data_IF_457125277877
#
_entry.id   IF_457125277877
#
_cell.length_a   1.000
_cell.length_b   1.000
_cell.length_c   1.000
_cell.angle_alpha   90.00
_cell.angle_beta   90.00
_cell.angle_gamma   90.00
#
_symmetry.space_group_name_H-M   'P 1'
#
loop_
_entity.id
_entity.type
_entity.pdbx_description
1 polymer ?
#
# COMPACT_ATOMS: atom_id res chain seq x y z
N UNK A 1 -8.21 8.77 4.53
CA UNK A 1 -7.56 7.87 3.48
C UNK A 1 -7.89 8.62 2.15
N UNK A 2 -8.98 9.40 1.73
CA UNK A 2 -8.51 10.66 0.52
C UNK A 2 -7.65 11.59 0.52
N UNK A 3 -7.69 11.75 2.00
CA UNK A 3 -6.31 13.29 1.96
C UNK A 3 -5.27 12.47 2.46
N UNK A 4 -5.01 11.05 2.40
CA UNK A 4 -3.80 10.82 2.88
C UNK A 4 -2.87 10.12 2.03
N UNK A 5 -3.86 9.62 0.69
CA UNK A 5 -2.76 8.77 -0.08
C UNK A 5 -2.54 10.49 -1.13
N UNK A 6 -1.79 10.19 -1.60
CA UNK A 6 -1.05 11.01 -2.52
C UNK A 6 -0.43 10.74 -3.92
N UNK A 7 -0.19 9.65 -4.05
CA UNK A 7 0.71 9.38 -5.29
C UNK A 7 0.14 8.20 -5.93
N UNK A 8 -0.09 7.67 -6.82
CA UNK A 8 0.40 5.94 -7.54
C UNK A 8 0.97 6.20 -8.73
N UNK A 9 1.92 5.04 -8.61
CA UNK A 9 2.84 5.11 -10.01
C UNK A 9 2.53 3.25 -10.54
N UNK A 10 2.38 2.83 -11.63
CA UNK A 10 2.21 1.75 -12.27
C UNK A 10 3.09 1.81 -13.19
N UNK A 11 4.40 1.05 -13.47
CA UNK A 11 4.89 1.02 -14.38
C UNK A 11 6.28 -0.56 -14.66
N UNK A 12 7.04 -0.62 -15.25
CA UNK A 12 8.09 -1.53 -15.59
C UNK A 12 9.48 -0.86 -16.06
N UNK A 13 10.51 -1.06 -15.38
CA UNK A 13 11.65 -0.27 -16.44
C UNK A 13 11.34 0.78 -15.88
N UNK A 14 11.98 1.92 -16.99
CA UNK A 14 11.78 2.64 -17.31
C UNK A 14 10.57 3.39 -18.00
N UNK A 15 9.42 2.13 -17.94
CA UNK A 15 8.09 3.02 -18.88
C UNK A 15 7.37 2.96 -17.66
N UNK A 16 6.63 4.09 -17.44
CA UNK A 16 5.37 4.22 -17.04
C UNK A 16 3.90 3.95 -17.46
N UNK A 17 2.78 2.64 -17.00
CA UNK A 17 1.75 3.11 -17.66
C UNK A 17 0.44 3.98 -17.09
N UNK A 18 0.87 4.77 -15.53
CA UNK A 18 -0.11 4.54 -15.29
C UNK A 18 0.46 5.59 -13.86
N UNK A 19 0.08 6.87 -14.11
CA UNK A 19 0.68 8.35 -13.20
C UNK A 19 -0.83 9.00 -12.60
N UNK A 20 -0.71 8.85 -11.27
CA UNK A 20 -1.96 9.63 -10.57
C UNK A 20 -1.35 10.40 -9.46
N UNK A 21 -2.02 11.61 -9.29
CA UNK A 21 -1.39 12.68 -8.21
C UNK A 21 -2.43 13.13 -7.58
N UNK A 22 -2.92 12.86 -6.36
CA UNK A 22 -4.05 13.68 -5.84
C UNK A 22 -4.04 15.25 -5.90
N UNK A 23 -5.11 15.89 -6.44
CA UNK A 23 -5.00 17.37 -6.82
C UNK A 23 -4.65 18.11 -5.76
N UNK A 24 -5.06 17.74 -4.55
CA UNK A 24 -5.03 18.39 -3.15
C UNK A 24 -3.21 18.54 -2.48
N UNK A 25 -2.61 17.02 -3.34
CA UNK A 25 -1.34 17.40 -2.54
C UNK A 25 -0.23 18.50 -3.00
N UNK A 26 -0.07 19.46 -1.86
CA UNK A 26 1.03 20.14 -2.27
C UNK A 26 2.51 19.87 -2.16
N UNK A 27 2.71 18.25 -1.44
CA UNK A 27 3.60 17.74 -1.47
C UNK A 27 4.50 17.20 -3.05
N UNK A 28 5.36 17.36 -3.36
CA UNK A 28 6.38 17.34 -4.65
C UNK A 28 6.78 16.23 -4.76
N UNK A 29 5.86 14.55 -5.31
CA UNK A 29 7.19 13.36 -5.30
C UNK A 29 7.89 13.40 -5.81
N UNK A 30 9.50 12.82 -5.55
CA UNK A 30 10.57 12.82 -6.42
C UNK A 30 10.65 12.13 -7.61
N UNK A 31 10.81 12.06 -8.42
CA UNK A 31 11.08 10.83 -9.64
C UNK A 31 12.10 9.78 -8.82
N UNK A 32 13.45 10.71 -8.19
CA UNK A 32 14.30 9.54 -8.08
C UNK A 32 13.72 8.41 -7.14
N UNK A 33 12.57 8.91 -6.42
CA UNK A 33 11.97 7.66 -5.78
C UNK A 33 11.40 6.50 -6.35
N UNK A 34 10.76 6.72 -7.33
CA UNK A 34 9.86 6.24 -8.90
C UNK A 34 10.97 5.08 -8.97
N UNK A 35 12.44 5.71 -9.72
CA UNK A 35 13.39 4.98 -9.89
C UNK A 35 13.94 4.20 -9.35
N UNK A 36 14.11 4.56 -7.84
CA UNK A 36 14.80 3.57 -6.86
C UNK A 36 13.83 3.11 -6.74
N UNK A 37 12.60 3.01 -6.64
CA UNK A 37 11.66 1.97 -6.06
C UNK A 37 11.62 0.98 -7.19
N UNK A 38 11.81 0.92 -8.63
CA UNK A 38 11.46 0.64 -9.92
C UNK A 38 12.96 -0.41 -9.77
N UNK A 39 14.37 -0.07 -9.61
CA UNK A 39 15.67 -0.67 -9.56
C UNK A 39 16.18 -1.30 -8.32
N UNK A 40 14.83 -1.43 -7.28
CA UNK A 40 14.99 -2.14 -6.34
C UNK A 40 15.27 -3.51 -6.51
N UNK A 41 16.44 -4.15 -6.63
CA UNK A 41 17.41 -5.50 -6.51
C UNK A 41 16.38 -6.97 -6.30
N UNK A 42 16.36 -6.54 -4.79
CA UNK A 42 15.42 -7.52 -4.14
C UNK A 42 14.18 -8.50 -4.77
N UNK A 43 13.91 -9.42 -4.42
CA UNK A 43 12.44 -10.10 -4.98
C UNK A 43 11.55 -10.05 -3.70
N UNK A 44 10.88 -8.89 -4.67
CA UNK A 44 9.77 -8.10 -3.78
C UNK A 44 8.02 -9.00 -3.56
N UNK A 45 8.70 -10.11 -3.02
CA UNK A 45 7.78 -11.14 -2.35
C UNK A 45 6.33 -10.33 -1.37
N UNK A 46 7.51 -8.76 -0.64
CA UNK A 46 6.23 -8.19 0.38
C UNK A 46 7.31 -6.55 -0.09
N UNK A 47 6.18 -6.08 0.41
CA UNK A 47 5.81 -4.69 0.37
C UNK A 47 7.37 -4.09 0.95
N UNK A 48 7.83 -3.15 0.06
CA UNK A 48 8.99 -2.19 1.31
C UNK A 48 8.19 -0.89 1.20
N UNK A 49 8.61 -0.34 2.42
CA UNK A 49 8.54 0.86 3.25
C UNK A 49 9.45 1.45 3.27
N UNK A 50 9.26 3.24 2.88
CA UNK A 50 10.25 3.98 2.29
C UNK A 50 9.53 5.14 3.72
N UNK A 51 10.05 5.84 4.86
CA UNK A 51 9.84 6.69 5.21
C UNK A 51 10.72 7.90 5.44
N UNK A 52 10.12 9.13 4.93
CA UNK A 52 10.46 10.76 4.88
C UNK A 52 10.02 11.38 5.54
N UNK A 53 10.69 12.69 5.95
CA UNK A 53 9.92 13.23 6.25
C UNK A 53 8.97 14.17 6.34
N UNK A 54 8.37 14.22 4.68
CA UNK A 54 7.40 14.36 3.89
C UNK A 54 6.70 13.93 4.19
N UNK A 55 6.87 12.36 3.79
CA UNK A 55 5.73 11.83 3.05
C UNK A 55 5.72 9.82 3.24
N UNK A 56 6.12 8.90 3.27
CA UNK A 56 5.58 7.70 3.10
C UNK A 56 5.39 7.59 1.73
N UNK A 57 6.54 5.78 1.91
CA UNK A 57 6.55 4.86 0.38
C UNK A 57 6.07 3.52 0.27
N UNK A 58 5.22 3.02 -0.35
CA UNK A 58 4.99 1.77 0.01
C UNK A 58 5.28 1.07 -1.59
N UNK A 59 5.85 0.21 -1.83
CA UNK A 59 6.13 -0.67 -3.38
C UNK A 59 6.49 -1.63 -3.50
N UNK A 60 5.59 -2.68 -4.30
CA UNK A 60 5.48 -3.79 -4.14
C UNK A 60 5.78 -4.10 -6.04
N UNK A 61 6.37 -5.07 -6.70
CA UNK A 61 6.43 -5.94 -7.80
C UNK A 61 5.12 -7.23 -7.49
N UNK A 62 4.32 -6.99 -8.48
CA UNK A 62 3.20 -7.71 -8.19
C UNK A 62 3.36 -8.31 -9.63
N UNK A 63 2.97 -9.66 -9.56
CA UNK A 63 3.12 -10.63 -11.09
C UNK A 63 1.45 -11.12 -11.11
N UNK A 64 1.14 -11.33 -12.41
CA UNK A 64 0.12 -11.07 -12.90
C UNK A 64 -0.93 -12.43 -12.31
N UNK A 65 -2.15 -12.23 -12.29
CA UNK A 65 -3.13 -13.17 -12.52
C UNK A 65 -3.02 -15.04 -13.11
N UNK A 66 -2.41 -16.00 -12.35
CA UNK A 66 -2.21 -16.94 -13.49
C UNK A 66 -0.94 -16.54 -15.12
N UNK A 67 0.13 -15.83 -14.45
CA UNK A 67 1.00 -15.79 -15.36
C UNK A 67 0.52 -15.25 -16.53
N UNK A 68 -0.59 -14.77 -16.47
CA UNK A 68 -0.57 -13.75 -18.46
C UNK A 68 -0.97 -12.09 -17.86
N UNK A 69 0.55 -11.52 -18.55
CA UNK A 69 1.00 -10.02 -18.63
C UNK A 69 1.99 -10.05 -18.41
N UNK A 70 2.67 -8.85 -17.60
CA UNK A 70 3.77 -8.40 -17.30
C UNK A 70 3.81 -8.25 -15.66
N UNK A 71 5.22 -8.50 -14.91
CA UNK A 71 5.19 -7.99 -13.55
C UNK A 71 5.55 -6.58 -13.56
N UNK A 72 4.45 -5.61 -12.79
CA UNK A 72 5.15 -4.78 -12.89
C UNK A 72 5.11 -4.19 -11.05
N UNK A 73 5.83 -3.15 -11.28
CA UNK A 73 5.87 -2.08 -9.89
C UNK A 73 4.78 -1.14 -9.80
N UNK A 74 3.84 -1.33 -8.14
CA UNK A 74 3.00 -0.75 -7.77
C UNK A 74 3.65 0.03 -6.73
N UNK A 75 3.59 1.73 -6.90
CA UNK A 75 4.42 2.53 -6.02
C UNK A 75 2.63 3.59 -5.53
N UNK A 76 2.79 3.65 -3.75
CA UNK A 76 2.25 4.28 -3.13
C UNK A 76 2.47 5.29 -2.19
N UNK A 77 2.31 6.72 -3.04
CA UNK A 77 2.50 7.57 -1.90
C UNK A 77 2.06 8.43 -1.49
N UNK A 78 2.53 8.40 0.31
CA UNK A 78 1.05 8.77 1.75
C UNK A 78 2.00 10.13 2.05
N UNK A 79 0.98 10.74 2.89
CA UNK A 79 1.42 11.33 3.78
C UNK A 79 1.70 10.57 4.89
N UNK A 80 2.69 11.48 6.18
CA UNK A 80 3.32 10.70 7.29
C UNK A 80 2.22 9.62 8.28
N UNK A 81 1.24 10.22 8.07
CA UNK A 81 -0.35 10.07 8.66
C UNK A 81 -0.40 8.96 8.26
N UNK A 82 -0.64 8.95 7.20
CA UNK A 82 -0.79 7.36 6.69
C UNK A 82 -0.23 5.82 6.94
N UNK A 83 -1.29 4.99 7.66
CA UNK A 83 -0.88 3.37 7.69
C UNK A 83 -0.19 3.00 6.92
N UNK A 84 0.87 2.28 7.22
CA UNK A 84 1.44 1.00 6.16
C UNK A 84 0.33 0.21 5.56
N UNK A 85 -0.55 -0.04 6.57
CA UNK A 85 -1.21 -1.13 6.21
C UNK A 85 -2.75 -0.67 5.00
N UNK A 86 -2.70 0.72 5.43
CA UNK A 86 -3.73 1.27 4.73
C UNK A 86 -3.46 1.50 2.93
N UNK A 87 -2.48 1.93 3.07
CA UNK A 87 -1.27 2.00 1.74
C UNK A 87 -1.16 0.60 0.96
N UNK A 88 -0.97 -0.49 1.77
CA UNK A 88 -0.72 -2.05 1.52
C UNK A 88 -2.38 -2.44 0.97
N UNK A 89 -3.57 -2.53 1.69
CA UNK A 89 -4.51 -2.29 1.11
C UNK A 89 -5.53 -2.02 -0.11
N UNK A 90 -4.62 -0.53 0.01
CA UNK A 90 -5.45 0.57 -1.76
C UNK A 90 -4.32 -0.52 -2.60
N UNK A 91 -2.92 -0.66 -2.77
CA UNK A 91 -1.96 -1.39 -3.63
C UNK A 91 -2.64 -2.51 -4.10
N UNK A 92 -3.19 -2.96 -2.79
CA UNK A 92 -3.79 -4.79 -3.44
C UNK A 92 -5.21 -4.35 -4.17
N UNK A 93 -5.62 -4.01 -3.61
CA UNK A 93 -7.31 -2.98 -4.47
C UNK A 93 -6.93 -2.82 -6.26
N UNK A 94 -5.76 -2.10 -6.45
CA UNK A 94 -5.48 -1.42 -7.65
C UNK A 94 -4.71 -2.42 -8.38
N UNK A 95 -4.00 -3.05 -7.98
CA UNK A 95 -3.08 -4.08 -8.46
C UNK A 95 -4.60 -5.13 -9.13
N UNK A 96 -5.34 -5.56 -8.50
CA UNK A 96 -6.54 -6.44 -8.92
C UNK A 96 -7.12 -5.93 -9.75
N UNK A 97 -7.68 -4.87 -9.63
CA UNK A 97 -8.16 -3.71 -10.56
C UNK A 97 -7.59 -3.42 -12.01
N UNK A 98 -6.02 -3.51 -11.88
CA UNK A 98 -5.11 -3.37 -12.75
C UNK A 98 -5.38 -4.14 -13.65
N UNK A 99 -5.01 -5.35 -12.95
CA UNK A 99 -5.27 -6.82 -13.59
C UNK A 99 -5.96 -7.36 -14.50
N UNK A 100 -7.38 -6.80 -13.35
CA UNK A 100 -8.69 -7.62 -14.48
C UNK A 100 -8.88 -6.55 -15.52
N UNK A 101 -8.51 -5.06 -15.18
CA UNK A 101 -8.74 -4.39 -16.83
C UNK A 101 -8.01 -4.54 -17.96
N UNK A 102 -6.59 -4.45 -17.50
CA UNK A 102 -5.30 -4.71 -18.62
C UNK A 102 -5.04 -5.36 -18.59
N UNK A 103 -4.96 -6.85 -18.14
CA UNK A 103 -4.12 -8.04 -18.24
C UNK A 103 -3.84 -8.81 -19.79
N UNK A 104 -4.88 -8.67 -20.57
CA UNK A 104 -5.13 -8.78 -21.95
C UNK A 104 -4.89 -7.93 -22.93
N UNK A 105 -4.46 -6.17 -22.58
CA UNK A 105 -4.09 -5.44 -23.35
C UNK A 105 -2.27 -4.90 -23.59
N UNK A 106 -1.50 -5.66 -22.04
CA UNK A 106 -0.26 -5.66 -22.06
C UNK A 106 0.36 -7.08 -23.28
N UNK A 107 -0.65 -7.53 -23.93
CA UNK A 107 0.20 -8.58 -24.80
C UNK A 107 -0.02 -8.16 -26.34
N UNK A 108 -0.31 -6.66 -26.82
CA UNK A 108 -0.75 -6.96 -27.91
C UNK A 108 -0.74 -5.20 -28.60
N UNK A 109 -0.38 -4.75 -27.81
CA UNK A 109 0.20 -3.27 -27.98
C UNK A 109 1.61 -2.61 -27.55
N UNK A 110 2.69 -1.76 -28.34
CA UNK A 110 3.52 -1.07 -28.26
C UNK A 110 3.32 0.42 -28.21
N UNK A 111 2.17 1.30 -28.00
CA UNK A 111 2.12 2.03 -28.15
C UNK A 111 0.97 2.81 -27.00
N UNK A 112 1.30 3.32 -25.80
CA UNK A 112 0.58 3.20 -24.68
C UNK A 112 -0.15 4.15 -24.28
N UNK A 113 0.03 5.59 -25.02
CA UNK A 113 -0.81 6.94 -25.22
C UNK A 113 -1.42 6.93 -23.59
N UNK A 114 -3.03 7.80 -24.06
CA UNK A 114 -3.74 7.65 -22.75
C UNK A 114 -4.60 6.57 -22.26
N UNK A 115 -4.20 5.37 -22.54
CA UNK A 115 -5.00 3.79 -22.98
C UNK A 115 -5.63 3.91 -21.79
N UNK A 116 -4.70 4.23 -20.61
CA UNK A 116 -4.89 3.60 -18.87
C UNK A 116 -5.22 5.04 -18.06
N UNK A 117 -6.07 5.80 -19.13
CA UNK A 117 -6.36 7.56 -18.19
C UNK A 117 -7.74 7.21 -17.46
N UNK A 118 -8.49 6.27 -18.31
CA UNK A 118 -9.92 5.78 -17.60
C UNK A 118 -9.83 5.31 -16.16
N UNK A 119 -8.57 4.84 -15.85
CA UNK A 119 -7.83 3.89 -14.51
C UNK A 119 -8.47 5.01 -13.48
N UNK A 120 -8.45 6.69 -13.77
CA UNK A 120 -8.17 7.35 -12.78
C UNK A 120 -9.70 7.24 -11.88
N UNK A 121 -10.85 6.84 -12.54
CA UNK A 121 -12.20 6.33 -12.10
C UNK A 121 -11.82 5.12 -11.00
N UNK A 122 -11.47 4.40 -11.51
CA UNK A 122 -10.78 3.33 -10.82
C UNK A 122 -10.16 3.74 -9.34
N UNK A 123 -9.49 4.30 -9.34
CA UNK A 123 -8.15 5.05 -8.20
C UNK A 123 -9.34 6.05 -7.33
N UNK A 124 -10.70 6.56 -7.72
CA UNK A 124 -10.91 7.53 -6.92
C UNK A 124 -11.93 6.29 -6.21
N UNK A 125 -12.59 5.40 -6.92
CA UNK A 125 -13.47 4.57 -6.16
C UNK A 125 -12.53 3.70 -5.55
N UNK A 126 -11.33 3.30 -5.84
CA UNK A 126 -10.59 2.80 -4.60
C UNK A 126 -10.83 3.84 -2.94
N UNK A 127 -11.05 4.52 -3.13
CA UNK A 127 -11.11 5.66 -1.70
C UNK A 127 -12.36 5.23 -0.62
N UNK A 128 -13.28 4.48 -1.83
CA UNK A 128 -14.84 4.04 -0.76
C UNK A 128 -14.42 3.11 -0.77
N UNK A 129 -14.26 2.18 -1.38
CA UNK A 129 -13.91 0.14 -1.52
C UNK A 129 -12.75 -0.10 -0.63
N UNK A 130 -11.67 0.54 -0.57
CA UNK A 130 -10.43 -0.27 0.25
C UNK A 130 -11.04 -0.16 2.05
N UNK A 131 -11.71 1.05 2.06
CA UNK A 131 -11.95 0.79 3.63
C UNK A 131 -13.20 0.08 3.85
N UNK A 132 -14.07 -0.60 3.11
CA UNK A 132 -14.72 -1.60 3.27
C UNK A 132 -14.53 -3.03 3.17
N UNK A 133 -13.97 -3.31 1.75
CA UNK A 133 -13.66 -4.58 1.23
C UNK A 133 -12.29 -4.97 2.20
N UNK A 134 -10.93 -4.21 1.97
CA UNK A 134 -9.84 -4.27 2.50
C UNK A 134 -9.45 -4.33 3.61
N UNK A 135 -9.74 -3.73 4.62
CA UNK A 135 -9.66 -2.74 6.13
C UNK A 135 -10.62 -3.43 6.80
N UNK A 136 -10.03 -3.84 8.19
CA UNK A 136 -10.90 -3.81 9.51
C UNK A 136 -10.24 -2.48 10.33
N UNK A 137 -11.12 -1.98 10.84
CA UNK A 137 -11.04 -1.16 11.74
C UNK A 137 -11.14 -1.37 13.25
N UNK A 138 -9.58 -1.29 14.00
CA UNK A 138 -9.39 -1.78 15.71
C UNK A 138 -9.13 -0.30 16.08
N UNK A 139 -9.05 -0.70 17.40
CA UNK A 139 -8.81 0.34 18.32
C UNK A 139 -7.33 0.00 19.36
N UNK A 140 -6.47 0.29 19.38
CA UNK A 140 -5.01 -0.48 20.33
C UNK A 140 -4.97 1.04 21.11
N UNK A 141 -4.29 0.37 22.29
CA UNK A 141 -3.98 1.60 23.57
C UNK A 141 -2.55 1.73 23.64
N UNK A 142 -1.95 2.57 23.29
CA UNK A 142 -0.27 2.67 23.36
C UNK A 142 -0.29 3.44 24.79
N UNK A 143 0.67 2.68 25.60
CA UNK A 143 0.64 2.85 27.44
C UNK A 143 1.94 3.96 26.92
N UNK A 144 2.88 4.45 26.30
CA UNK A 144 3.50 4.99 26.32
C UNK A 144 2.99 6.34 26.11
N UNK A 145 2.09 6.49 25.32
CA UNK A 145 1.27 7.77 24.82
C UNK A 145 -0.03 7.83 25.89
N UNK A 146 -0.26 7.30 26.50
CA UNK A 146 -1.73 6.80 27.35
C UNK A 146 -2.58 7.45 26.48
N UNK A 147 -2.89 6.80 25.16
CA UNK A 147 -3.95 7.44 24.39
C UNK A 147 -4.26 6.01 23.53
N UNK A 148 -5.75 5.75 23.09
CA UNK A 148 -6.20 4.99 22.10
C UNK A 148 -6.12 5.54 20.38
N UNK A 149 -5.22 4.96 19.84
CA UNK A 149 -5.18 4.96 18.40
C UNK A 149 -6.34 4.25 17.35
N UNK A 150 -6.75 4.57 16.75
CA UNK A 150 -7.25 4.46 15.35
C UNK A 150 -6.26 3.01 14.93
N UNK A 151 -6.63 1.95 14.39
CA UNK A 151 -5.90 1.22 13.65
C UNK A 151 -5.92 0.54 12.67
N UNK A 152 -5.91 0.42 11.73
CA UNK A 152 -6.61 -0.15 9.73
C UNK A 152 -5.63 -1.36 9.84
N UNK A 153 -6.33 -2.64 10.01
CA UNK A 153 -5.50 -3.75 9.77
C UNK A 153 -5.94 -4.40 8.23
N UNK A 154 -5.02 -4.76 7.10
CA UNK A 154 -5.29 -5.67 6.22
C UNK A 154 -5.64 -6.80 6.35
N UNK A 155 -7.42 -7.02 5.50
CA UNK A 155 -7.73 -8.60 5.96
C UNK A 155 -6.74 -9.32 5.36
N UNK A 156 -6.97 -9.40 3.97
CA UNK A 156 -5.70 -10.83 3.40
C UNK A 156 -4.39 -10.65 4.71
N UNK A 157 -4.31 -9.39 5.57
CA UNK A 157 -3.30 -10.51 6.71
C UNK A 157 -3.79 -10.79 7.65
N UNK A 158 -4.97 -11.19 7.51
CA UNK A 158 -5.68 -11.94 8.56
C UNK A 158 -6.60 -13.63 7.72
N UNK A 159 -6.76 -13.05 6.87
CA UNK A 159 -7.46 -13.99 5.92
C UNK A 159 -6.60 -15.64 5.40
N UNK A 160 -5.02 -14.83 5.09
CA UNK A 160 -4.08 -15.70 4.40
C UNK A 160 -3.05 -16.02 5.95
N UNK A 161 -3.54 -15.94 7.63
CA UNK A 161 -2.34 -16.22 8.17
C UNK A 161 -2.17 -17.77 8.54
N UNK A 162 -1.17 -18.11 8.31
CA UNK A 162 -0.52 -19.40 8.49
C UNK A 162 -0.85 -19.75 9.70
N UNK A 163 -0.77 -19.25 11.15
CA UNK A 163 -1.39 -19.24 12.10
C UNK A 163 -1.76 -18.06 13.15
N UNK A 164 -1.94 -18.49 14.35
CA UNK A 164 -2.62 -17.42 14.86
C UNK A 164 -2.03 -17.44 16.43
N UNK A 165 -1.64 -15.29 16.54
CA UNK A 165 -1.92 -14.57 16.51
C UNK A 165 -1.08 -13.94 15.49
N UNK A 166 -1.56 -13.47 14.55
CA UNK A 166 -0.84 -12.93 13.41
C UNK A 166 -0.25 -11.27 14.69
N UNK A 167 1.07 -11.42 14.28
CA UNK A 167 1.84 -10.57 14.50
C UNK A 167 1.74 -8.95 13.82
N UNK A 168 1.81 -7.82 14.11
CA UNK A 168 1.61 -6.22 13.55
C UNK A 168 2.44 -5.72 14.35
N UNK A 169 3.24 -4.79 13.45
CA UNK A 169 4.08 -3.81 13.80
C UNK A 169 3.00 -2.14 13.70
N UNK A 170 3.00 -1.57 14.58
CA UNK A 170 1.69 -0.18 14.50
C UNK A 170 3.21 1.15 15.13
N UNK A 171 3.61 1.99 14.26
CA UNK A 171 4.23 2.87 14.15
C UNK A 171 4.00 4.06 13.94
N UNK A 172 3.36 4.60 15.61
CA UNK A 172 3.15 6.43 15.46
C UNK A 172 4.21 7.24 16.27
N UNK A 173 4.15 8.70 16.05
CA UNK A 173 5.07 9.21 16.62
C UNK A 173 6.55 8.94 16.64
N UNK A 174 7.27 8.78 17.73
CA UNK A 174 8.40 7.92 17.75
C UNK A 174 8.81 6.53 18.27
N UNK A 175 7.44 5.62 18.76
CA UNK A 175 7.38 4.20 19.10
C UNK A 175 6.57 3.27 18.07
N UNK A 176 7.04 2.09 18.26
CA UNK A 176 6.41 1.25 17.75
C UNK A 176 5.75 0.32 18.65
N UNK A 177 4.25 0.00 18.32
CA UNK A 177 3.86 -1.07 18.85
C UNK A 177 3.41 -2.40 18.14
N UNK A 178 3.85 -3.51 18.58
CA UNK A 178 4.04 -5.15 18.45
C UNK A 178 2.86 -5.89 19.16
N UNK A 179 1.65 -5.91 18.15
CA UNK A 179 0.04 -6.00 18.37
C UNK A 179 -0.16 -7.55 17.76
N UNK A 180 -0.66 -8.36 18.42
CA UNK A 180 -0.86 -9.90 18.05
C UNK A 180 -2.86 -9.67 18.20
N UNK A 181 -2.87 -9.97 16.92
CA UNK A 181 -3.98 -9.96 16.10
C UNK A 181 -4.75 -11.59 16.18
N UNK A 182 -5.82 -11.55 16.68
CA UNK A 182 -6.31 -13.11 15.83
C UNK A 182 -7.07 -13.31 15.07
N UNK A 183 -8.19 -14.18 14.63
CA UNK A 183 -8.59 -14.32 13.09
C UNK A 183 -10.07 -13.60 13.86
N UNK A 184 -10.42 -13.11 14.54
CA UNK A 184 -11.37 -12.25 14.71
C UNK A 184 -11.32 -10.58 14.35
N UNK A 185 -9.73 -10.57 14.29
CA UNK A 185 -9.27 -9.42 14.29
C UNK A 185 -9.00 -8.62 15.83
N UNK A 186 -9.13 -9.01 16.57
CA UNK A 186 -9.20 -8.41 17.80
C UNK A 186 -7.96 -8.46 18.57
N UNK A 187 -7.54 -7.59 19.02
CA UNK A 187 -5.76 -7.52 19.74
C UNK A 187 -6.07 -8.09 21.21
N UNK A 188 -4.86 -9.77 21.33
CA UNK A 188 -4.93 -10.36 21.96
C UNK A 188 -3.41 -10.15 23.00
N UNK A 189 -2.47 -9.05 22.52
CA UNK A 189 -1.33 -8.56 23.43
C UNK A 189 -1.18 -7.19 22.74
N UNK A 190 -0.29 -6.93 22.95
CA UNK A 190 0.40 -5.34 23.02
C UNK A 190 1.63 -5.16 23.65
N UNK A 191 2.34 -4.70 23.06
CA UNK A 191 4.24 -4.71 23.89
C UNK A 191 4.32 -3.59 22.31
N UNK A 192 5.29 -2.28 23.82
CA UNK A 192 6.10 -1.52 23.16
C UNK A 192 7.76 -1.94 22.63
N UNK A 193 8.02 -1.70 21.46
CA UNK A 193 9.01 -2.21 20.88
C UNK A 193 10.18 -0.80 20.45
N UNK A 194 11.23 -1.53 20.49
CA UNK A 194 11.98 -0.24 19.98
C UNK A 194 12.69 -0.49 18.12
N UNK A 195 12.59 0.46 17.53
CA UNK A 195 12.53 0.39 16.21
C UNK A 195 13.72 0.17 16.02
N UNK A 196 14.92 -1.04 15.68
CA UNK A 196 15.86 -1.39 15.60
C UNK A 196 16.00 -1.41 13.99
N UNK A 197 16.63 -0.87 13.09
CA UNK A 197 16.48 -0.65 11.35
C UNK A 197 16.88 -1.62 10.98
#
# INVERSE_FOLDING_TARGET
>A
MRNQILYLNIGIGSETFFNWRNPAATITFNQIDVLNARNYPGKLSYSIHIKKQDYKLVFRKIDPPKGKGKTLIFIVGATPACQYQVMEAFMEFISEQWYEVYSELFLQSSTFGNLFEGFKEIVEDAFKEVPKRYLIKMTTRCSSCAQNFVLYVKKSLIDHAESFPVALVFEHADHALLLYIDSQGHTRGESTVDITG
#
